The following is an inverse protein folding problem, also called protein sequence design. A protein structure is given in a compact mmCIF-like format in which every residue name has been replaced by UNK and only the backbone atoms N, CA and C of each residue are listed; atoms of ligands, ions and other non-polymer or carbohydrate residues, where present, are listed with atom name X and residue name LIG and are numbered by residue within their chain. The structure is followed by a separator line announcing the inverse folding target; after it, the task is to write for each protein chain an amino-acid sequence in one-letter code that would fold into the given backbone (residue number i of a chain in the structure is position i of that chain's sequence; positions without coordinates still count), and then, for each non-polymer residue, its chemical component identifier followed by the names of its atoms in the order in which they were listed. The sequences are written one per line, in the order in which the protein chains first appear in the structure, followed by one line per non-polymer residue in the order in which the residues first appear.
data_IF_124121855028
#
_entry.id   IF_124121855028
#
_cell.length_a   1.000
_cell.length_b   1.000
_cell.length_c   1.000
_cell.angle_alpha   90.00
_cell.angle_beta   90.00
_cell.angle_gamma   90.00
#
_symmetry.space_group_name_H-M   'P 1'
#
loop_
_entity.id
_entity.type
_entity.pdbx_description
1 polymer ?
#
# COMPACT_ATOMS: atom_id res chain seq x y z
N UNK A 1 -20.95 20.70 -1.12
CA UNK A 1 -20.45 19.85 -0.24
C UNK A 1 -21.24 18.55 -0.31
N UNK A 2 -21.30 17.68 -0.22
CA UNK A 2 -22.25 16.26 0.09
C UNK A 2 -22.20 15.33 0.86
N UNK A 3 -23.62 15.55 1.52
CA UNK A 3 -23.99 14.96 2.97
C UNK A 3 -25.00 14.41 2.96
N UNK A 4 -24.52 13.09 3.60
CA UNK A 4 -25.40 11.60 4.07
C UNK A 4 -26.38 11.99 5.34
N UNK A 5 -27.60 12.44 5.11
CA UNK A 5 -28.08 12.96 6.38
C UNK A 5 -29.40 11.83 6.73
N UNK A 6 -30.35 11.78 7.64
CA UNK A 6 -31.72 11.34 7.67
C UNK A 6 -32.55 12.36 8.02
N UNK A 7 -33.67 12.75 7.58
CA UNK A 7 -34.92 13.39 7.51
C UNK A 7 -35.75 13.06 8.86
N UNK A 8 -35.84 13.87 10.08
CA UNK A 8 -36.06 14.46 11.34
C UNK A 8 -36.86 14.94 11.21
N UNK A 9 -38.44 14.76 11.85
CA UNK A 9 -39.08 15.95 12.48
C UNK A 9 -38.69 16.73 13.76
N UNK A 10 -38.95 17.68 13.45
CA UNK A 10 -38.60 18.45 14.83
C UNK A 10 -39.49 18.21 16.07
N UNK A 11 -39.43 17.80 16.91
CA UNK A 11 -40.28 17.93 17.98
C UNK A 11 -41.11 19.41 18.20
N UNK A 12 -40.67 20.38 18.47
CA UNK A 12 -40.53 21.81 19.04
C UNK A 12 -41.38 22.53 17.91
N UNK A 13 -41.06 22.55 16.65
CA UNK A 13 -41.61 23.36 15.48
C UNK A 13 -42.31 22.85 15.12
N UNK A 14 -42.34 21.11 14.30
CA UNK A 14 -43.54 20.41 13.85
C UNK A 14 -42.38 20.16 12.56
N UNK A 15 -41.68 20.50 12.30
CA UNK A 15 -40.68 20.91 10.79
C UNK A 15 -40.55 19.62 10.71
N UNK A 16 -39.98 19.34 9.41
CA UNK A 16 -39.16 18.35 8.64
C UNK A 16 -37.14 19.27 9.12
N UNK A 17 -36.51 18.78 8.76
CA UNK A 17 -35.53 18.69 9.38
C UNK A 17 -34.28 17.62 8.86
N UNK A 18 -33.17 18.23 8.15
CA UNK A 18 -32.00 17.05 8.35
C UNK A 18 -31.18 16.89 9.08
N UNK A 19 -30.97 15.72 9.38
CA UNK A 19 -29.95 15.42 10.28
C UNK A 19 -28.51 15.04 9.97
N UNK A 20 -27.71 15.61 9.58
CA UNK A 20 -26.22 15.09 8.99
C UNK A 20 -25.63 13.92 9.83
N UNK A 21 -25.18 13.11 8.88
CA UNK A 21 -24.96 11.75 9.79
C UNK A 21 -23.22 11.35 9.05
N UNK A 22 -23.32 11.97 7.78
CA UNK A 22 -21.78 11.78 6.95
C UNK A 22 -21.73 12.86 6.18
N UNK A 23 -20.35 13.14 6.39
CA UNK A 23 -20.01 14.08 4.98
C UNK A 23 -19.08 13.45 4.16
N UNK A 24 -19.23 14.06 3.04
CA UNK A 24 -18.43 13.45 1.66
C UNK A 24 -16.91 14.63 1.51
N UNK A 25 -15.84 13.68 2.61
CA UNK A 25 -14.35 14.94 1.96
C UNK A 25 -13.95 14.41 1.05
N UNK A 26 -14.02 13.44 0.20
CA UNK A 26 -13.07 13.45 -1.11
C UNK A 26 -14.25 12.26 -2.01
N UNK A 27 -13.64 12.02 -3.28
CA UNK A 27 -14.20 10.47 -3.98
C UNK A 27 -13.88 9.59 -3.13
N UNK A 28 -15.27 8.74 -2.90
CA UNK A 28 -15.41 8.08 -2.48
C UNK A 28 -15.26 7.47 -0.77
N UNK A 29 -14.72 9.03 -0.05
CA UNK A 29 -14.22 9.02 1.32
C UNK A 29 -15.57 9.72 2.10
N UNK A 30 -15.98 9.34 3.25
CA UNK A 30 -16.73 10.30 4.07
C UNK A 30 -16.94 9.57 5.26
N UNK A 31 -16.43 10.84 5.80
CA UNK A 31 -16.34 11.43 7.35
C UNK A 31 -17.79 11.22 8.15
N UNK A 32 -17.68 10.23 9.20
CA UNK A 32 -18.72 9.97 9.68
C UNK A 32 -18.80 11.28 11.04
N UNK A 33 -20.35 12.30 11.02
CA UNK A 33 -20.32 13.67 12.11
C UNK A 33 -20.41 13.10 13.79
N UNK A 34 -20.09 13.23 14.34
CA UNK A 34 -19.87 12.23 15.65
C UNK A 34 -20.92 13.25 16.21
N UNK A 35 -21.14 14.84 16.00
CA UNK A 35 -21.98 15.68 16.35
C UNK A 35 -23.14 15.70 15.45
N UNK A 36 -24.19 15.23 15.69
CA UNK A 36 -25.63 15.72 14.50
C UNK A 36 -25.55 16.91 14.03
N UNK A 37 -25.58 17.79 13.11
CA UNK A 37 -25.44 18.86 12.94
C UNK A 37 -27.24 18.87 11.99
N UNK A 38 -27.80 19.61 12.63
CA UNK A 38 -29.04 19.83 12.19
C UNK A 38 -29.57 20.46 11.40
N UNK A 39 -30.19 20.69 9.84
CA UNK A 39 -30.09 21.93 8.74
C UNK A 39 -31.87 22.10 8.41
N UNK A 40 -32.51 22.90 8.97
CA UNK A 40 -33.70 23.21 8.68
C UNK A 40 -34.22 23.18 7.40
N UNK A 41 -34.77 22.70 6.93
CA UNK A 41 -35.42 22.12 5.80
C UNK A 41 -36.60 22.51 5.43
N UNK A 42 -37.29 23.74 5.45
CA UNK A 42 -38.47 24.33 5.21
C UNK A 42 -38.86 24.08 3.88
N UNK A 43 -38.30 23.66 2.70
CA UNK A 43 -39.05 23.62 1.49
C UNK A 43 -38.44 22.25 0.76
N UNK A 44 -38.45 21.17 2.02
CA UNK A 44 -38.34 19.81 1.16
C UNK A 44 -39.45 18.98 0.93
N UNK A 45 -39.84 18.60 -0.40
CA UNK A 45 -41.09 17.74 -0.69
C UNK A 45 -41.56 16.82 -0.13
N UNK A 46 -42.29 16.86 0.80
CA UNK A 46 -43.17 15.56 1.10
C UNK A 46 -42.12 13.94 2.23
N UNK A 47 -41.00 14.12 2.72
CA UNK A 47 -39.91 13.12 2.56
C UNK A 47 -40.68 13.03 4.20
N UNK A 48 -40.54 11.36 4.08
CA UNK A 48 -41.07 10.57 5.18
C UNK A 48 -39.91 10.59 6.68
N UNK A 49 -40.23 10.73 7.80
CA UNK A 49 -39.41 11.40 8.88
C UNK A 49 -38.59 9.23 8.59
N UNK A 50 -37.52 9.24 9.34
CA UNK A 50 -36.54 8.05 8.81
C UNK A 50 -36.18 7.68 7.45
N UNK A 51 -35.91 8.74 6.45
CA UNK A 51 -35.76 8.84 5.38
C UNK A 51 -34.17 9.01 5.26
N UNK A 52 -33.35 8.13 4.59
CA UNK A 52 -31.91 8.73 4.21
C UNK A 52 -31.51 9.18 2.74
N UNK A 53 -30.96 10.00 2.79
CA UNK A 53 -31.30 10.84 1.71
C UNK A 53 -29.64 11.57 1.63
N UNK A 54 -28.90 11.50 0.36
CA UNK A 54 -27.95 12.29 -0.11
C UNK A 54 -28.58 13.99 -0.63
N UNK A 55 -27.66 14.94 0.73
CA UNK A 55 -28.00 16.10 0.62
C UNK A 55 -26.62 17.10 -0.40
N UNK A 56 -26.89 17.76 -1.15
CA UNK A 56 -25.63 19.03 -2.01
C UNK A 56 -26.01 20.08 -1.46
N UNK A 57 -24.80 20.46 -0.21
CA UNK A 57 -25.22 21.61 0.02
C UNK A 57 -24.62 22.81 0.45
N UNK A 58 -24.73 24.19 -0.11
CA UNK A 58 -24.44 25.22 -0.17
C UNK A 58 -23.43 25.89 0.71
N UNK A 59 -22.38 26.86 0.68
CA UNK A 59 -21.87 27.75 1.53
C UNK A 59 -22.37 28.13 3.07
N UNK A 60 -23.66 28.27 2.85
CA UNK A 60 -24.65 28.79 3.53
C UNK A 60 -25.25 27.36 4.73
N UNK A 61 -25.15 26.40 3.97
CA UNK A 61 -26.03 25.23 4.70
C UNK A 61 -27.20 25.35 4.48
N UNK A 62 -27.22 26.03 2.53
CA UNK A 62 -28.64 26.08 2.18
C UNK A 62 -28.77 24.70 1.28
N UNK A 63 -29.84 23.86 1.44
CA UNK A 63 -30.09 22.92 0.76
C UNK A 63 -30.31 22.68 -0.99
N UNK A 64 -29.16 22.79 -1.78
CA UNK A 64 -29.11 22.96 -3.08
C UNK A 64 -29.59 21.85 -3.77
N UNK A 65 -29.65 20.45 -3.25
CA UNK A 65 -30.44 19.42 -3.94
C UNK A 65 -30.18 18.15 -2.69
N UNK A 66 -31.70 17.42 -3.16
CA UNK A 66 -31.74 16.34 -2.32
C UNK A 66 -32.14 14.75 -2.80
N UNK A 67 -31.50 13.94 -2.64
CA UNK A 67 -31.62 12.48 -3.85
C UNK A 67 -32.26 11.10 -2.33
N UNK A 68 -32.80 9.93 -2.85
CA UNK A 68 -32.88 9.33 -2.38
C UNK A 68 -31.76 8.53 -2.09
N UNK A 69 -31.16 7.81 -0.77
CA UNK A 69 -29.69 7.62 -0.70
C UNK A 69 -30.16 6.22 -0.97
N UNK A 70 -31.40 5.49 -1.22
CA UNK A 70 -31.12 4.35 -1.43
C UNK A 70 -29.98 3.24 -2.70
N UNK A 71 -29.99 3.65 -3.76
CA UNK A 71 -29.77 3.53 -4.94
C UNK A 71 -27.79 3.54 -4.46
N UNK A 72 -27.37 4.66 -3.63
CA UNK A 72 -26.09 4.73 -3.01
C UNK A 72 -25.87 4.08 -2.41
N UNK A 73 -26.79 3.76 -1.73
CA UNK A 73 -26.41 2.51 -0.63
C UNK A 73 -26.74 1.16 -0.68
N UNK A 74 -27.28 0.55 -2.08
CA UNK A 74 -26.83 -0.61 -2.79
C UNK A 74 -25.58 -0.43 -3.48
N UNK A 75 -25.34 0.59 -4.11
CA UNK A 75 -23.89 0.31 -4.44
C UNK A 75 -22.77 0.30 -3.93
N UNK A 76 -22.81 0.76 -2.66
CA UNK A 76 -21.59 0.66 -1.63
C UNK A 76 -21.64 -0.61 -1.06
N UNK A 77 -23.10 -1.44 -0.87
CA UNK A 77 -23.56 -2.99 -0.97
C UNK A 77 -22.57 -3.63 -1.76
N UNK A 78 -22.80 -3.04 -3.05
CA UNK A 78 -22.25 -4.14 -4.06
C UNK A 78 -20.98 -3.78 -4.59
N UNK A 79 -20.16 -2.57 -4.09
CA UNK A 79 -18.72 -2.44 -4.36
C UNK A 79 -18.22 -2.94 -3.08
N UNK A 80 -18.57 -3.06 -1.67
CA UNK A 80 -17.39 -2.94 -0.74
C UNK A 80 -18.06 -4.39 -0.05
N UNK A 81 -19.13 -4.86 -0.05
CA UNK A 81 -19.42 -5.98 0.66
C UNK A 81 -20.09 -7.29 0.08
N UNK A 82 -19.52 -7.60 -1.96
CA UNK A 82 -20.09 -8.35 -2.44
C UNK A 82 -18.56 -8.51 -2.79
N UNK A 83 -17.99 -7.97 -3.20
CA UNK A 83 -16.04 -8.26 -3.12
C UNK A 83 -15.60 -8.95 -1.50
N UNK A 84 -15.62 -10.50 -1.26
CA UNK A 84 -15.00 -10.92 -0.33
C UNK A 84 -13.19 -10.69 0.05
N UNK A 85 -13.16 -8.85 0.09
CA UNK A 85 -11.81 -8.25 0.55
C UNK A 85 -12.39 -7.50 1.47
N UNK A 86 -12.70 -8.09 2.71
CA UNK A 86 -12.65 -7.39 4.10
C UNK A 86 -11.12 -6.70 4.33
N UNK A 87 -11.20 -5.55 5.06
CA UNK A 87 -10.04 -4.86 5.67
C UNK A 87 -9.14 -6.22 6.49
N UNK A 88 -9.71 -6.72 6.82
CA UNK A 88 -8.73 -7.89 7.11
C UNK A 88 -7.69 -8.85 6.41
N UNK A 89 -8.60 -8.82 5.51
CA UNK A 89 -7.86 -9.77 3.91
C UNK A 89 -6.81 -8.97 3.07
N UNK A 90 -7.34 -7.48 3.47
CA UNK A 90 -6.25 -6.64 2.82
C UNK A 90 -5.00 -6.61 3.94
N UNK A 91 -5.40 -6.16 5.43
CA UNK A 91 -4.51 -6.48 6.18
C UNK A 91 -3.42 -7.73 6.28
N UNK A 92 -4.08 -8.87 6.04
CA UNK A 92 -3.34 -10.02 5.88
C UNK A 92 -2.24 -10.14 4.17
N UNK A 93 -2.94 -9.32 3.39
CA UNK A 93 -1.68 -9.59 2.37
C UNK A 93 -1.16 -8.86 2.28
N UNK A 94 -1.19 -7.45 3.34
CA UNK A 94 -0.26 -6.88 3.60
C UNK A 94 1.49 -7.03 4.21
N UNK A 95 0.96 -8.20 5.16
CA UNK A 95 1.71 -8.62 6.10
C UNK A 95 2.22 -10.19 5.11
N UNK A 96 1.62 -10.42 4.75
CA UNK A 96 2.69 -12.03 3.78
C UNK A 96 3.53 -10.85 2.75
N UNK A 97 2.73 -9.63 1.98
CA UNK A 97 3.85 -9.16 1.21
C UNK A 97 5.26 -8.25 2.05
N UNK A 98 5.14 -8.00 3.16
CA UNK A 98 5.98 -7.63 3.87
C UNK A 98 7.13 -8.83 4.68
N UNK A 99 6.41 -10.55 4.81
CA UNK A 99 7.56 -11.50 5.37
C UNK A 99 8.09 -11.55 3.92
N UNK A 100 7.70 -11.98 2.69
CA UNK A 100 8.15 -11.84 1.45
C UNK A 100 9.30 -11.16 0.97
N UNK A 101 9.17 -9.57 1.58
CA UNK A 101 10.20 -8.77 1.58
C UNK A 101 11.39 -8.90 2.27
N UNK A 102 10.58 -9.27 3.75
CA UNK A 102 12.05 -9.81 4.44
C UNK A 102 12.64 -10.47 3.83
N UNK A 103 11.92 -12.30 3.38
CA UNK A 103 13.08 -12.97 2.94
C UNK A 103 13.09 -13.37 1.61
N UNK A 104 13.20 -12.17 1.17
CA UNK A 104 13.44 -11.93 -0.35
C UNK A 104 15.02 -10.51 0.18
N UNK A 105 14.88 -10.10 0.86
CA UNK A 105 16.69 -9.45 1.45
C UNK A 105 17.24 -10.05 2.12
N UNK A 106 16.98 -11.20 2.76
CA UNK A 106 17.72 -12.31 3.91
C UNK A 106 18.49 -13.24 2.49
N UNK A 107 17.76 -13.42 1.39
CA UNK A 107 18.32 -14.44 0.60
C UNK A 107 19.21 -13.38 -0.27
N UNK A 108 19.27 -11.77 -1.02
CA UNK A 108 19.80 -11.33 -1.72
C UNK A 108 20.87 -10.63 -0.89
N UNK A 109 20.74 -10.29 0.61
CA UNK A 109 22.21 -10.37 1.36
C UNK A 109 23.07 -12.05 1.53
N UNK A 110 22.41 -12.87 1.45
CA UNK A 110 23.28 -13.97 1.50
C UNK A 110 24.04 -14.63 -0.01
N UNK A 111 23.23 -14.30 -0.99
CA UNK A 111 23.91 -14.06 -1.92
C UNK A 111 25.27 -13.31 -2.58
N UNK A 112 25.26 -12.24 -1.71
CA UNK A 112 26.43 -10.83 -2.21
C UNK A 112 27.46 -11.91 -1.14
N UNK A 113 27.08 -12.02 -0.10
CA UNK A 113 28.10 -13.00 0.66
C UNK A 113 28.64 -13.86 0.31
N UNK A 114 27.74 -14.60 -0.64
CA UNK A 114 28.25 -15.95 -1.57
C UNK A 114 29.49 -15.54 -2.47
N UNK A 115 29.36 -14.35 -3.01
CA UNK A 115 30.07 -13.91 -4.44
C UNK A 115 31.03 -12.88 -3.55
N UNK A 116 31.15 -12.20 -2.35
CA UNK A 116 32.30 -12.00 -1.86
C UNK A 116 33.09 -12.85 -1.36
N UNK A 117 32.89 -14.29 -1.07
CA UNK A 117 33.71 -15.58 -0.84
C UNK A 117 33.91 -16.10 -1.81
N UNK A 118 33.54 -16.26 -3.07
CA UNK A 118 33.74 -17.06 -4.44
C UNK A 118 35.05 -15.83 -4.50
N UNK A 119 34.71 -14.48 -5.09
CA UNK A 119 35.59 -13.67 -5.25
C UNK A 119 36.93 -13.50 -4.75
N UNK A 120 36.85 -14.20 -3.58
CA UNK A 120 38.41 -14.27 -2.61
C UNK A 120 39.28 -15.27 -3.32
N UNK A 121 38.04 -16.49 -3.14
CA UNK A 121 38.52 -17.61 -3.73
C UNK A 121 39.07 -17.86 -5.06
N UNK A 122 38.75 -17.01 -6.01
CA UNK A 122 39.46 -16.43 -7.40
C UNK A 122 40.34 -16.00 -7.32
N UNK A 123 40.83 -14.63 -6.38
CA UNK A 123 42.13 -14.24 -6.36
C UNK A 123 43.05 -14.85 -5.67
N UNK A 124 42.90 -15.67 -4.42
CA UNK A 124 43.41 -16.90 -4.09
C UNK A 124 44.34 -17.42 -5.19
N UNK A 125 42.87 -18.20 -6.10
CA UNK A 125 43.71 -19.53 -6.77
C UNK A 125 44.37 -18.89 -7.60
N UNK A 126 43.97 -17.24 -8.37
CA UNK A 126 45.59 -16.40 -9.11
C UNK A 126 46.71 -16.75 -8.80
N UNK A 127 46.49 -16.07 -7.48
CA UNK A 127 48.15 -15.99 -6.93
C UNK A 127 48.81 -16.86 -6.39
N UNK A 128 48.26 -17.82 -6.25
CA UNK A 128 48.92 -19.41 -6.31
C UNK A 128 49.09 -19.76 -7.89
N UNK A 129 48.39 -19.70 -8.90
CA UNK A 129 49.22 -20.07 -10.62
C UNK A 129 50.03 -18.68 -10.82
N UNK A 130 50.57 -17.94 -10.27
CA UNK A 130 51.32 -16.68 -10.71
C UNK A 130 52.54 -17.11 -9.90
N UNK A 131 52.36 -17.87 -8.35
CA UNK A 131 53.50 -18.07 -8.00
C UNK A 131 54.06 -19.62 -8.52
N UNK A 132 53.52 -21.00 -8.73
CA UNK A 132 53.19 -22.11 -9.45
C UNK A 132 54.18 -21.47 -11.04
N UNK A 133 53.70 -20.69 -11.53
CA UNK A 133 54.45 -20.11 -12.73
C UNK A 133 55.71 -19.58 -12.65
N UNK A 134 55.94 -18.76 -11.75
CA UNK A 134 57.06 -18.65 -11.19
C UNK A 134 58.17 -19.13 -11.06
N UNK A 135 58.44 -20.65 -9.97
CA UNK A 135 58.87 -21.04 -9.55
C UNK A 135 58.98 -22.41 -10.97
N UNK A 136 58.21 -22.77 -11.59
CA UNK A 136 58.62 -23.48 -12.77
C UNK A 136 59.77 -22.59 -13.86
N UNK A 137 59.72 -21.68 -13.84
CA UNK A 137 60.46 -20.69 -14.58
C UNK A 137 62.03 -20.63 -13.99
N UNK A 138 61.61 -20.42 -12.72
CA UNK A 138 62.87 -20.96 -11.92
C UNK A 138 63.37 -22.02 -12.10
N UNK A 139 63.09 -23.39 -12.06
CA UNK A 139 63.59 -24.73 -11.53
C UNK A 139 64.05 -24.53 -13.55
N UNK A 140 63.42 -24.04 -14.83
CA UNK A 140 63.50 -24.18 -15.94
C UNK A 140 65.23 -23.74 -16.55
N UNK A 141 65.72 -22.17 -15.45
CA UNK A 141 66.51 -21.50 -15.10
C UNK A 141 67.81 -22.51 -15.16
N UNK A 142 67.20 -22.73 -13.91
CA UNK A 142 68.29 -23.44 -13.21
C UNK A 142 68.73 -25.06 -13.97
N UNK A 143 67.77 -25.57 -14.57
CA UNK A 143 68.24 -26.74 -15.15
C UNK A 143 68.86 -26.39 -16.54
N UNK A 144 68.40 -25.14 -16.80
CA UNK A 144 69.17 -25.02 -18.10
C UNK A 144 71.23 -24.74 -18.15
N UNK A 145 71.47 -23.78 -16.28
CA UNK A 145 72.43 -23.64 -16.27
C UNK A 145 73.98 -24.87 -15.74
N UNK A 146 72.91 -25.51 -15.00
CA UNK A 146 73.85 -26.82 -14.62
C UNK A 146 73.86 -27.79 -15.75
N UNK A 147 72.95 -27.54 -17.27
CA UNK A 147 73.54 -28.63 -18.74
C UNK A 147 74.55 -27.57 -18.98
N UNK A 148 74.52 -26.31 -19.13
CA UNK A 148 75.93 -25.45 -19.08
C UNK A 148 76.85 -25.78 -18.87
N UNK A 149 77.05 -25.80 -17.37
CA UNK A 149 78.45 -26.65 -17.00
C UNK A 149 78.83 -28.02 -16.72
N UNK A 150 77.72 -28.58 -16.90
CA UNK A 150 78.13 -30.06 -17.53
C UNK A 150 79.12 -30.10 -18.42
N UNK A 151 78.53 -29.13 -19.88
CA UNK A 151 79.16 -29.71 -21.23
C UNK A 151 80.19 -28.73 -21.53
N UNK A 152 80.96 -28.57 -20.09
CA UNK A 152 82.83 -27.74 -20.55
C UNK A 152 83.09 -28.69 -19.66
#
# INVERSE_FOLDING_TARGET
MRYFAEVQKNESSGSMELRILAEQTSDNIWAVVEKASVVPAAEIPSLSEGLLVLADLGENQQILSIHEAKNWVLDLVQQYLTSSITPAFLQQEAERAEHWRQDLTLQSQELARKNLEMEARREQIQTLEQELEQKKKQLEALEADLKKRGSN
#
